data_IF_738492301745
#
_entry.id   IF_738492301745
#
_cell.length_a   1.000
_cell.length_b   1.000
_cell.length_c   1.000
_cell.angle_alpha   90.00
_cell.angle_beta   90.00
_cell.angle_gamma   90.00
#
_symmetry.space_group_name_H-M   'P 1'
#
loop_
_entity.id
_entity.type
_entity.pdbx_description
1 polymer ?
#
# COMPACT_ATOMS: atom_id res chain seq x y z
N UNK A 1 6.30 -8.86 -3.81
CA UNK A 1 5.56 -8.12 -2.76
C UNK A 1 6.31 -6.71 -3.63
N UNK A 2 5.34 -5.71 -4.02
CA UNK A 2 5.26 -4.98 -4.89
C UNK A 2 5.58 -3.15 -4.03
N UNK A 3 6.85 -2.58 -4.71
CA UNK A 3 6.80 -0.87 -4.08
C UNK A 3 6.49 -0.39 -4.92
N UNK A 4 5.11 0.50 -4.65
CA UNK A 4 4.50 2.01 -5.18
C UNK A 4 4.82 3.02 -4.87
N UNK A 5 5.59 3.93 -5.71
CA UNK A 5 6.00 5.35 -5.20
C UNK A 5 4.72 5.97 -4.66
N UNK A 6 4.96 6.52 -3.62
CA UNK A 6 3.77 7.36 -3.66
C UNK A 6 3.39 8.74 -3.91
N UNK A 7 2.01 8.88 -3.95
CA UNK A 7 1.46 10.31 -4.67
C UNK A 7 1.00 11.20 -3.23
N UNK A 8 0.84 12.08 -3.10
CA UNK A 8 0.63 13.07 -2.20
C UNK A 8 -1.25 13.05 -2.04
N UNK A 9 -1.91 12.50 -3.53
CA UNK A 9 -3.58 12.65 -3.14
C UNK A 9 -3.85 11.40 -3.39
N UNK A 10 -5.21 10.84 -2.93
CA UNK A 10 -5.47 9.61 -3.11
C UNK A 10 -5.82 9.39 -4.46
N UNK A 11 -6.25 9.99 -5.49
CA UNK A 11 -6.62 9.16 -6.68
C UNK A 11 -5.33 9.05 -7.32
N UNK A 12 -4.08 9.72 -7.46
CA UNK A 12 -3.35 9.39 -8.10
C UNK A 12 -2.59 8.27 -7.01
N UNK A 13 -2.91 7.86 -6.86
CA UNK A 13 -1.74 7.00 -5.78
C UNK A 13 -3.09 5.71 -5.91
N UNK A 14 -4.11 5.74 -6.06
CA UNK A 14 -4.81 4.28 -6.48
C UNK A 14 -4.51 4.09 -7.79
N UNK A 15 -4.40 5.14 -8.60
CA UNK A 15 -3.63 4.80 -9.43
C UNK A 15 -2.64 4.11 -10.44
N UNK A 16 -1.77 5.09 -9.36
CA UNK A 16 -0.24 4.24 -9.30
C UNK A 16 -0.01 2.98 -9.01
N UNK A 17 -0.73 2.79 -7.93
CA UNK A 17 -0.97 1.27 -7.24
C UNK A 17 -1.57 0.32 -8.32
N UNK A 18 -2.48 0.76 -9.10
CA UNK A 18 -3.08 -0.04 -10.02
C UNK A 18 -1.97 -0.62 -11.34
N UNK A 19 -1.65 0.38 -11.22
CA UNK A 19 -0.53 0.40 -12.58
C UNK A 19 0.45 -0.85 -12.53
N UNK A 20 1.19 -0.76 -11.09
CA UNK A 20 2.15 -1.13 -10.59
C UNK A 20 1.54 -2.79 -10.49
N UNK A 21 0.45 -2.77 -9.93
CA UNK A 21 -0.17 -4.25 -9.84
C UNK A 21 -0.49 -5.26 -11.08
N UNK A 22 -0.98 -4.36 -12.38
CA UNK A 22 -1.03 -4.27 -13.59
C UNK A 22 0.19 -5.41 -13.92
N UNK A 23 1.69 -4.74 -13.76
CA UNK A 23 2.79 -5.59 -14.17
C UNK A 23 3.12 -6.23 -13.52
N UNK A 24 2.66 -6.61 -11.83
CA UNK A 24 3.52 -7.64 -11.34
C UNK A 24 2.30 -8.83 -11.26
N UNK A 25 1.22 -8.75 -11.73
CA UNK A 25 0.37 -10.04 -11.93
C UNK A 25 -0.34 -10.41 -13.43
N UNK A 26 -0.19 -11.71 -13.77
CA UNK A 26 -0.67 -12.07 -14.99
C UNK A 26 -2.41 -12.68 -14.77
N UNK A 27 -2.60 -12.78 -14.15
CA UNK A 27 -3.42 -13.54 -13.64
C UNK A 27 -4.78 -12.98 -12.38
N UNK A 28 -5.76 -13.00 -12.38
CA UNK A 28 -6.59 -12.79 -11.08
C UNK A 28 -6.11 -13.67 -10.04
N UNK A 29 -6.25 -13.53 -8.45
CA UNK A 29 -5.64 -14.47 -7.40
C UNK A 29 -7.17 -14.78 -7.27
N UNK A 30 -7.57 -16.67 -7.05
CA UNK A 30 -8.31 -17.09 -6.86
C UNK A 30 -8.43 -17.38 -5.20
N UNK A 31 -9.82 -17.40 -4.86
CA UNK A 31 -10.22 -17.38 -2.97
C UNK A 31 -9.72 -16.40 -2.03
N UNK A 32 -9.64 -16.96 -1.08
CA UNK A 32 -9.24 -16.17 0.18
C UNK A 32 -7.93 -16.35 0.19
N UNK A 33 -7.49 -14.28 0.44
CA UNK A 33 -6.05 -13.76 0.15
C UNK A 33 -5.85 -13.11 2.14
N UNK A 34 -4.65 -13.15 2.03
CA UNK A 34 -4.20 -12.19 3.04
C UNK A 34 -3.63 -11.04 2.26
N UNK A 35 -3.98 -9.91 2.42
CA UNK A 35 -3.14 -8.39 2.25
C UNK A 35 -2.24 -7.74 3.04
N UNK A 36 -0.82 -7.85 3.14
CA UNK A 36 0.08 -6.98 3.90
C UNK A 36 0.53 -5.83 3.37
N UNK A 37 0.29 -4.47 4.32
CA UNK A 37 0.67 -3.43 3.36
C UNK A 37 1.35 -2.64 4.36
N UNK A 38 2.00 -2.00 3.82
CA UNK A 38 3.37 -1.16 4.77
C UNK A 38 2.78 0.38 3.79
N UNK A 39 2.51 0.97 4.14
CA UNK A 39 2.82 2.57 3.61
C UNK A 39 3.72 3.53 4.47
N UNK A 40 4.73 4.06 3.59
CA UNK A 40 5.74 4.71 3.40
C UNK A 40 5.78 6.17 3.17
N UNK A 41 5.71 7.06 4.25
CA UNK A 41 5.16 8.32 3.82
C UNK A 41 6.70 9.10 3.62
N UNK A 42 6.54 10.39 3.19
CA UNK A 42 7.29 11.35 3.03
C UNK A 42 8.19 11.46 4.57
N UNK A 43 9.34 11.73 4.39
CA UNK A 43 9.98 11.71 5.83
C UNK A 43 10.68 13.47 5.46
N UNK A 44 9.98 14.33 6.18
CA UNK A 44 10.36 15.50 6.62
C UNK A 44 11.50 16.02 6.72
N UNK A 45 12.37 17.26 5.91
CA UNK A 45 13.49 17.68 5.77
C UNK A 45 13.92 17.96 7.31
N UNK A 46 13.58 18.59 8.23
CA UNK A 46 13.66 18.85 9.45
C UNK A 46 14.03 17.89 10.49
N UNK A 47 13.56 16.39 10.46
CA UNK A 47 13.57 15.33 10.77
C UNK A 47 15.23 15.14 10.85
N UNK A 48 15.90 15.23 9.69
CA UNK A 48 16.88 14.72 9.07
C UNK A 48 17.65 13.24 9.94
N UNK A 49 18.19 12.91 10.26
CA UNK A 49 18.40 11.26 10.60
C UNK A 49 17.64 10.81 12.15
N UNK A 50 17.08 11.72 12.54
CA UNK A 50 16.81 11.33 13.78
C UNK A 50 15.25 10.05 13.69
N UNK A 51 15.27 9.44 14.60
CA UNK A 51 13.90 8.34 14.70
C UNK A 51 12.84 9.07 14.37
N UNK A 52 11.69 8.69 13.86
CA UNK A 52 10.43 9.17 13.52
C UNK A 52 9.59 8.84 14.07
N UNK A 53 8.44 9.87 14.96
CA UNK A 53 7.55 8.88 15.42
C UNK A 53 6.68 8.08 15.02
N UNK A 54 5.83 7.93 15.58
CA UNK A 54 4.62 7.22 15.13
C UNK A 54 4.03 8.01 13.83
N UNK A 55 3.38 8.34 12.74
CA UNK A 55 3.09 9.09 11.91
C UNK A 55 1.83 9.10 12.19
N UNK A 56 0.62 10.32 12.80
CA UNK A 56 -0.41 10.13 12.81
C UNK A 56 -1.14 11.54 12.23
N UNK A 57 -0.07 12.18 11.22
CA UNK A 57 -0.60 13.62 10.36
C UNK A 57 -1.15 12.18 9.12
N UNK A 58 -2.18 13.19 8.20
CA UNK A 58 -3.01 12.43 7.22
C UNK A 58 -2.18 12.15 6.20
N UNK A 59 -2.43 11.44 5.49
CA UNK A 59 -3.58 11.15 5.07
C UNK A 59 -3.68 9.71 6.01
N UNK A 60 -5.00 9.73 6.18
CA UNK A 60 -5.59 8.48 7.15
C UNK A 60 -5.13 6.88 6.65
N UNK A 61 -4.46 5.95 7.58
CA UNK A 61 -4.52 4.87 6.62
C UNK A 61 -5.47 3.99 6.64
N UNK A 62 -6.83 3.84 7.12
CA UNK A 62 -7.84 3.55 6.82
C UNK A 62 -8.21 4.01 5.55
N UNK A 63 -8.07 5.44 5.19
CA UNK A 63 -8.36 6.14 3.67
C UNK A 63 -7.37 5.62 2.40
N UNK A 64 -5.99 5.21 2.79
CA UNK A 64 -4.66 4.52 2.74
C UNK A 64 -5.14 2.77 1.85
N UNK A 65 -6.02 2.57 2.69
CA UNK A 65 -6.17 0.74 2.46
C UNK A 65 -7.47 1.04 1.57
N UNK A 66 -8.20 1.72 1.77
CA UNK A 66 -9.49 1.22 1.32
C UNK A 66 -9.05 1.70 -0.67
N UNK A 67 -8.08 2.52 -0.82
CA UNK A 67 -7.88 3.09 -2.08
C UNK A 67 -7.02 1.83 -2.53
N UNK A 68 -6.08 1.30 -2.15
CA UNK A 68 -5.25 0.06 -2.24
C UNK A 68 -6.05 -0.80 -2.42
N UNK A 69 -6.90 -1.12 -1.73
CA UNK A 69 -7.74 -2.21 -1.95
C UNK A 69 -9.06 -2.12 -3.21
N UNK A 70 -9.31 -1.00 -3.67
CA UNK A 70 -10.03 -0.33 -4.72
C UNK A 70 -9.19 -0.81 -5.75
N UNK A 71 -7.77 -0.23 -5.69
CA UNK A 71 -6.94 -0.13 -7.35
C UNK A 71 -6.52 -2.00 -7.44
N UNK A 72 -6.61 -2.88 -6.50
CA UNK A 72 -6.13 -3.72 -6.55
C UNK A 72 -7.39 -4.86 -6.94
N UNK A 73 -8.26 -4.19 -7.09
CA UNK A 73 -9.64 -5.68 -7.32
C UNK A 73 -10.16 -5.40 -8.80
N UNK A 74 -10.27 -6.19 -9.44
CA UNK A 74 -10.27 -6.60 -10.98
C UNK A 74 -8.57 -6.40 -11.43
N UNK A 75 -7.71 -6.48 -10.98
CA UNK A 75 -6.70 -6.45 -11.03
C UNK A 75 -5.58 -7.52 -10.74
N UNK A 76 -5.40 -7.79 -9.61
CA UNK A 76 -4.84 -8.98 -8.82
C UNK A 76 -5.52 -10.01 -8.75
N UNK A 77 -6.93 -9.29 -7.80
CA UNK A 77 -8.26 -10.89 -7.39
C UNK A 77 -9.81 -10.13 -7.77
N UNK A 78 -10.55 -10.96 -7.94
CA UNK A 78 -12.08 -10.33 -8.46
C UNK A 78 -12.65 -9.30 -7.65
N UNK A 79 -12.79 -9.57 -6.44
CA UNK A 79 -13.39 -9.14 -5.35
C UNK A 79 -12.43 -8.61 -4.40
N UNK A 80 -13.04 -7.24 -3.62
CA UNK A 80 -11.83 -7.65 -2.59
C UNK A 80 -12.67 -7.89 -0.87
N UNK A 81 -13.79 -8.70 -1.13
CA UNK A 81 -14.25 -10.00 -0.05
C UNK A 81 -13.56 -11.51 -0.10
N UNK A 82 -12.83 -11.63 -1.17
CA UNK A 82 -11.41 -12.50 -1.00
C UNK A 82 -10.76 -12.23 0.47
N UNK A 83 -10.70 -10.45 0.10
CA UNK A 83 -8.96 -10.31 1.35
C UNK A 83 -10.47 -10.50 2.65
N UNK A 84 -9.44 -11.45 3.29
CA UNK A 84 -10.28 -12.18 4.57
C UNK A 84 -9.06 -11.53 6.19
N UNK A 85 -8.23 -11.59 5.46
CA UNK A 85 -6.73 -10.85 6.97
C UNK A 85 -6.13 -9.52 6.26
N UNK A 86 -6.15 -9.10 7.01
CA UNK A 86 -5.26 -7.60 6.54
C UNK A 86 -4.45 -7.04 7.50
N UNK A 87 -3.00 -6.64 7.16
CA UNK A 87 -1.95 -6.38 7.67
C UNK A 87 -1.86 -4.97 7.31
N UNK A 88 -2.25 -4.07 7.64
CA UNK A 88 -1.61 -2.72 7.22
C UNK A 88 -1.10 -1.60 8.49
N UNK A 89 0.15 -1.07 8.32
CA UNK A 89 0.93 -0.11 8.73
C UNK A 89 1.15 1.43 7.95
N UNK A 90 1.71 2.24 8.44
CA UNK A 90 1.42 3.39 8.12
C UNK A 90 2.92 4.15 9.39
N UNK A 91 4.02 4.58 8.33
CA UNK A 91 5.49 4.86 8.81
C UNK A 91 5.96 6.33 7.89
N UNK A 92 6.60 6.48 8.70
CA UNK A 92 7.57 7.62 7.76
C UNK A 92 8.48 6.95 7.28
N UNK A 93 9.05 7.36 5.68
CA UNK A 93 10.72 6.78 5.32
C UNK A 93 11.33 7.31 6.09
N UNK A 94 12.63 5.54 5.72
CA UNK A 94 13.63 6.20 6.87
C UNK A 94 14.75 6.83 5.82
N UNK A 95 15.95 7.24 6.69
CA UNK A 95 17.04 8.23 5.85
C UNK A 95 16.99 7.43 4.51
N UNK A 96 16.93 8.44 3.05
CA UNK A 96 17.04 7.26 1.82
C UNK A 96 16.14 6.78 1.21
N UNK A 97 15.16 6.23 1.95
CA UNK A 97 14.50 5.53 1.75
C UNK A 97 13.14 6.20 1.07
N UNK A 98 12.66 5.03 0.19
CA UNK A 98 11.57 5.70 -1.18
C UNK A 98 10.16 5.57 -0.69
N UNK A 99 9.22 6.88 -0.52
CA UNK A 99 7.72 6.72 -0.35
C UNK A 99 7.35 5.98 -0.74
N UNK A 100 6.29 5.16 -0.66
CA UNK A 100 5.18 4.21 -1.37
C UNK A 100 4.99 3.28 -0.60
N UNK A 101 4.38 2.26 -1.22
CA UNK A 101 3.69 0.94 -0.28
C UNK A 101 4.19 -0.38 -1.01
N UNK A 102 4.19 -1.08 0.15
CA UNK A 102 5.06 -2.04 0.12
C UNK A 102 3.55 -3.53 0.18
N UNK A 103 3.50 -3.25 -0.78
CA UNK A 103 2.24 -4.37 -0.98
C UNK A 103 2.74 -6.42 -0.83
N UNK A 104 1.91 -7.08 -0.19
CA UNK A 104 1.74 -8.62 -0.41
C UNK A 104 0.66 -8.83 -0.33
N UNK A 105 0.55 -9.83 -1.15
CA UNK A 105 -0.72 -10.52 -1.16
C UNK A 105 -0.19 -11.98 -1.44
N UNK A 106 -1.32 -13.21 -0.49
CA UNK A 106 -0.46 -14.49 -0.52
C UNK A 106 -1.98 -15.13 -0.32
N UNK A 107 -1.87 -16.49 -0.72
CA UNK A 107 -3.34 -17.26 -0.29
C UNK A 107 -3.43 -17.40 1.03
N UNK A 108 -4.65 -16.96 1.67
CA UNK A 108 -5.34 -17.52 3.26
C UNK A 108 -5.84 -18.92 3.18
N UNK A 109 -4.86 -20.07 3.59
CA UNK A 109 -4.98 -21.44 3.91
C UNK A 109 -5.90 -21.66 5.30
#
# INVERSE_FOLDING_TARGET
MVLVESSKKVKPWREAVGAKARESVGELLDGPLVLDVVFVMPRPKALGDKPAPPMVQRPDADKLLRSTCDALTGTCYGDDSQVVTIHAHKRRAEPGETPGAHIALTPAD
#
